data_IF_230565205295
#
_entry.id   IF_230565205295
#
_cell.length_a   1.000
_cell.length_b   1.000
_cell.length_c   1.000
_cell.angle_alpha   90.00
_cell.angle_beta   90.00
_cell.angle_gamma   90.00
#
_symmetry.space_group_name_H-M   'P 1'
#
loop_
_entity.id
_entity.type
_entity.pdbx_description
1 polymer ?
#
# COMPACT_ATOMS: atom_id res chain seq x y z
N UNK A 1 2.02 19.76 14.77
CA UNK A 1 1.92 21.29 14.04
C UNK A 1 0.35 21.91 14.27
N UNK A 2 0.18 22.70 15.03
CA UNK A 2 -1.32 22.96 15.27
C UNK A 2 -2.42 23.00 14.15
N UNK A 3 -3.25 22.45 14.39
CA UNK A 3 -4.41 22.98 13.57
C UNK A 3 -4.36 22.02 12.01
N UNK A 4 -2.86 21.61 11.68
CA UNK A 4 -3.18 20.69 10.49
C UNK A 4 -2.28 19.06 10.79
N UNK A 5 -1.29 18.68 11.51
CA UNK A 5 -1.90 17.47 12.31
C UNK A 5 -1.34 17.09 13.78
N UNK A 6 -1.64 16.22 14.25
CA UNK A 6 -1.71 15.84 15.50
C UNK A 6 -1.10 14.69 15.53
N UNK A 7 -0.19 13.89 16.92
CA UNK A 7 0.30 12.96 16.84
C UNK A 7 -0.58 12.12 18.14
N UNK A 8 -1.34 11.07 18.05
CA UNK A 8 -2.17 10.42 18.85
C UNK A 8 -2.06 8.90 18.78
N UNK A 9 -2.42 8.24 19.85
CA UNK A 9 -2.42 6.94 19.48
C UNK A 9 -3.50 6.05 19.69
N UNK A 10 -3.84 5.35 18.20
CA UNK A 10 -5.36 4.82 17.86
C UNK A 10 -4.65 3.34 17.79
N UNK A 11 -5.43 2.40 18.13
CA UNK A 11 -4.97 0.79 18.04
C UNK A 11 -6.49 0.76 16.64
N UNK A 12 -5.97 0.16 15.06
CA UNK A 12 -6.63 -0.17 14.09
C UNK A 12 -6.51 -1.18 14.30
N UNK A 13 -7.76 -2.34 14.59
CA UNK A 13 -8.36 -3.63 14.55
C UNK A 13 -8.46 -4.30 13.22
N UNK A 14 -8.61 -2.97 12.19
CA UNK A 14 -9.31 -3.49 10.83
C UNK A 14 -10.54 -3.44 10.60
N UNK A 15 -10.82 -3.00 12.04
CA UNK A 15 -13.00 -3.37 11.97
C UNK A 15 -13.61 -2.23 11.60
N UNK A 16 -12.98 -1.35 10.41
CA UNK A 16 -13.93 -0.51 9.49
C UNK A 16 -15.55 -1.33 9.70
N UNK A 17 -15.72 -2.34 9.27
CA UNK A 17 -16.80 -3.29 9.75
C UNK A 17 -17.04 -4.13 10.40
N UNK A 18 -17.74 -4.15 11.65
CA UNK A 18 -18.01 -5.21 12.56
C UNK A 18 -18.71 -6.35 11.85
N UNK A 19 -18.43 -6.67 10.83
CA UNK A 19 -18.73 -7.69 9.98
C UNK A 19 -17.94 -9.02 9.73
N UNK A 20 -16.61 -8.77 10.69
CA UNK A 20 -15.36 -9.75 10.56
C UNK A 20 -15.08 -9.90 12.02
N UNK A 21 -15.91 -10.35 13.20
CA UNK A 21 -15.01 -11.07 14.25
C UNK A 21 -14.15 -12.23 13.53
N UNK A 22 -13.06 -11.74 14.06
CA UNK A 22 -11.78 -12.39 13.72
C UNK A 22 -11.20 -12.32 12.39
N UNK A 23 -11.29 -11.06 11.80
CA UNK A 23 -10.74 -10.53 10.78
C UNK A 23 -9.01 -10.30 10.87
N UNK A 24 -8.53 -10.23 11.65
CA UNK A 24 -6.79 -10.40 12.01
C UNK A 24 -6.65 -11.21 11.21
N UNK A 25 -6.61 -12.41 11.68
CA UNK A 25 -6.13 -13.79 10.50
C UNK A 25 -6.79 -13.78 8.76
N UNK A 26 -7.76 -12.99 8.46
CA UNK A 26 -7.87 -12.79 7.14
C UNK A 26 -6.86 -11.54 6.36
N UNK A 27 -7.00 -10.23 7.46
CA UNK A 27 -5.86 -8.98 6.52
C UNK A 27 -4.35 -10.05 6.67
N UNK A 28 -3.59 -10.50 7.95
CA UNK A 28 -2.85 -11.26 7.67
C UNK A 28 -2.65 -12.23 6.57
N UNK A 29 -3.63 -12.91 6.32
CA UNK A 29 -3.00 -14.11 4.95
C UNK A 29 -3.72 -13.32 3.58
N UNK A 30 -4.55 -12.08 3.77
CA UNK A 30 -4.25 -11.39 2.18
C UNK A 30 -3.06 -10.82 2.04
N UNK A 31 -3.15 -9.70 2.89
CA UNK A 31 -1.28 -9.20 3.08
C UNK A 31 -0.22 -10.05 2.81
N UNK A 32 -0.20 -11.36 3.38
CA UNK A 32 0.48 -12.03 3.17
C UNK A 32 1.31 -12.67 1.78
N UNK A 33 -0.04 -13.11 1.39
CA UNK A 33 -0.29 -13.94 -0.27
C UNK A 33 0.18 -12.43 -1.11
N UNK A 34 -0.72 -11.14 -1.23
CA UNK A 34 -0.17 -10.10 -2.25
C UNK A 34 1.07 -10.06 -2.12
N UNK A 35 1.83 -9.75 -0.53
CA UNK A 35 3.24 -9.22 -0.59
C UNK A 35 4.20 -10.47 -1.12
N UNK A 36 3.67 -11.81 -0.77
CA UNK A 36 4.56 -12.58 -1.36
C UNK A 36 4.34 -12.73 -2.72
N UNK A 37 3.28 -12.40 -3.49
CA UNK A 37 2.75 -11.92 -4.84
C UNK A 37 3.91 -11.15 -5.64
N UNK A 38 3.70 -9.90 -5.05
CA UNK A 38 4.48 -8.62 -5.68
C UNK A 38 6.04 -9.56 -5.46
N UNK A 39 6.61 -10.10 -4.34
CA UNK A 39 8.29 -10.32 -4.54
C UNK A 39 8.72 -11.23 -5.25
N UNK A 40 8.09 -12.29 -5.60
CA UNK A 40 7.84 -13.02 -6.88
C UNK A 40 7.76 -12.15 -8.47
N UNK A 41 6.96 -11.35 -8.31
CA UNK A 41 6.95 -10.63 -9.53
C UNK A 41 8.07 -9.76 -9.50
N UNK A 42 8.56 -8.79 -8.52
CA UNK A 42 9.75 -8.08 -8.60
C UNK A 42 11.10 -9.04 -8.96
N UNK A 43 11.45 -10.47 -8.69
CA UNK A 43 12.31 -11.07 -8.68
C UNK A 43 12.16 -12.34 -10.37
N UNK A 44 11.36 -12.38 -10.07
CA UNK A 44 10.64 -13.82 -11.26
C UNK A 44 10.38 -13.13 -13.11
N UNK A 45 9.64 -11.66 -13.17
CA UNK A 45 9.14 -11.05 -13.72
C UNK A 45 9.77 -9.62 -14.55
N UNK A 46 9.04 -9.24 -15.43
CA UNK A 46 9.45 -7.89 -16.10
C UNK A 46 9.63 -6.54 -14.92
N UNK A 47 9.66 -6.93 -13.42
CA UNK A 47 10.06 -5.93 -12.47
C UNK A 47 11.16 -5.87 -12.11
N UNK A 48 12.13 -6.98 -12.96
CA UNK A 48 13.76 -6.87 -12.58
C UNK A 48 14.22 -5.47 -13.96
N UNK A 49 13.26 -5.63 -15.01
CA UNK A 49 13.90 -4.89 -16.29
C UNK A 49 13.30 -3.42 -16.23
N UNK A 50 12.20 -3.04 -15.27
CA UNK A 50 11.52 -2.09 -15.40
C UNK A 50 11.85 -1.13 -13.45
N UNK A 51 12.63 -0.35 -13.36
CA UNK A 51 13.40 0.44 -12.02
C UNK A 51 11.95 0.77 -11.61
N UNK A 52 11.22 2.16 -12.19
CA UNK A 52 10.01 2.29 -11.81
C UNK A 52 9.07 1.15 -10.93
N UNK A 53 8.69 0.32 -11.94
CA UNK A 53 7.56 -0.92 -11.56
C UNK A 53 8.23 -1.75 -10.15
N UNK A 54 9.63 -1.80 -10.15
CA UNK A 54 10.40 -2.16 -8.92
C UNK A 54 10.29 -2.01 -7.86
N UNK A 55 10.60 -0.13 -7.85
CA UNK A 55 10.58 0.61 -6.89
C UNK A 55 8.83 0.89 -6.37
N UNK A 56 8.14 1.30 -7.05
CA UNK A 56 6.73 1.18 -6.60
C UNK A 56 6.34 -0.06 -6.24
N UNK A 57 6.87 -1.26 -6.65
CA UNK A 57 6.19 -2.18 -5.67
C UNK A 57 6.94 -2.61 -4.15
N UNK A 58 8.33 -2.26 -4.29
CA UNK A 58 8.87 -2.04 -3.37
C UNK A 58 8.61 -1.24 -2.11
N UNK A 59 8.03 -0.26 -2.35
CA UNK A 59 7.64 1.07 -1.50
C UNK A 59 5.71 -0.11 -1.39
N UNK A 60 5.58 -0.44 -1.47
CA UNK A 60 3.90 -1.34 -1.58
C UNK A 60 4.34 -2.20 -0.66
N UNK A 61 5.44 -3.35 -1.08
CA UNK A 61 6.03 -4.51 -0.23
C UNK A 61 6.17 -4.09 1.24
N UNK A 62 7.04 -2.82 1.17
CA UNK A 62 7.52 -2.27 2.63
C UNK A 62 6.57 -2.05 3.44
N UNK A 63 5.43 -0.92 2.89
CA UNK A 63 4.09 -1.11 4.16
C UNK A 63 3.60 -1.68 4.58
N UNK A 64 3.10 -2.68 3.52
CA UNK A 64 2.46 -3.75 3.67
C UNK A 64 3.09 -4.69 4.96
N UNK A 65 4.69 -4.73 4.49
CA UNK A 65 5.69 -5.28 5.73
C UNK A 65 5.04 -4.84 7.15
N UNK A 66 5.72 -3.84 6.85
CA UNK A 66 5.04 -2.63 8.71
C UNK A 66 3.63 -3.04 9.14
N UNK A 67 2.61 -3.05 8.52
CA UNK A 67 1.34 -3.36 8.93
C UNK A 67 1.09 -4.38 9.26
N UNK A 68 1.69 -5.46 8.52
CA UNK A 68 1.83 -6.76 8.75
C UNK A 68 2.54 -7.45 10.01
N UNK A 69 3.84 -6.66 10.39
CA UNK A 69 4.43 -6.93 11.55
C UNK A 69 3.45 -6.51 12.89
N UNK A 70 2.83 -5.67 12.81
CA UNK A 70 1.97 -4.74 14.16
C UNK A 70 1.21 -6.14 14.16
N UNK A 71 0.18 -6.57 13.55
CA UNK A 71 -0.62 -7.15 13.17
C UNK A 71 -0.40 -8.91 13.51
N UNK A 72 0.81 -9.04 13.19
CA UNK A 72 1.12 -10.50 13.96
C UNK A 72 1.61 -10.24 15.08
N UNK A 73 2.30 -9.39 15.94
CA UNK A 73 2.73 -9.13 17.57
C UNK A 73 1.65 -8.79 17.89
N UNK A 74 1.09 -7.45 17.82
CA UNK A 74 -0.07 -6.70 18.33
C UNK A 74 -1.64 -7.19 18.44
N UNK A 75 -1.76 -7.80 17.26
CA UNK A 75 -3.07 -8.14 16.76
C UNK A 75 -3.98 -6.88 16.54
N UNK A 76 -3.37 -5.44 16.31
CA UNK A 76 -3.88 -4.55 16.29
C UNK A 76 -2.94 -3.76 14.96
N UNK A 77 -2.90 -2.45 14.35
CA UNK A 77 -2.13 -1.82 13.57
C UNK A 77 -2.09 -0.34 14.69
N UNK A 78 -1.17 0.41 15.23
CA UNK A 78 -0.77 1.68 15.27
C UNK A 78 -1.14 2.43 15.13
N UNK A 79 -1.71 3.41 14.73
CA UNK A 79 -2.08 4.34 14.27
C UNK A 79 -1.78 5.49 15.23
N UNK A 80 -1.15 6.79 14.17
CA UNK A 80 -0.65 7.83 14.89
C UNK A 80 -0.44 9.52 14.11
N UNK A 81 -0.89 9.27 12.90
CA UNK A 81 -0.58 10.49 12.27
C UNK A 81 -2.37 10.92 12.16
N UNK A 82 -2.83 12.27 12.98
CA UNK A 82 -4.44 12.56 13.28
C UNK A 82 -4.31 13.62 12.30
N UNK A 83 -5.02 14.19 10.80
CA UNK A 83 -4.74 15.08 10.47
C UNK A 83 -6.02 15.78 10.84
N UNK A 84 -5.73 16.95 10.87
CA UNK A 84 -7.15 17.95 12.55
C UNK A 84 -7.76 19.04 11.05
N UNK A 85 -7.42 19.09 10.15
CA UNK A 85 -8.16 20.25 9.27
C UNK A 85 -9.25 19.67 8.51
N UNK A 86 -9.51 17.63 8.47
CA UNK A 86 -10.15 16.90 7.78
C UNK A 86 -10.75 15.97 8.06
N UNK A 87 -11.86 15.56 8.46
CA UNK A 87 -12.61 14.37 9.01
C UNK A 87 -11.87 13.13 8.16
N UNK A 88 -10.69 12.95 8.87
CA UNK A 88 -9.64 11.40 7.97
C UNK A 88 -9.41 10.49 9.51
N UNK A 89 -9.88 9.44 8.63
CA UNK A 89 -9.16 8.40 9.34
C UNK A 89 -7.53 8.57 10.06
N UNK A 90 -7.49 8.29 11.15
CA UNK A 90 -5.80 8.30 12.06
C UNK A 90 -5.41 7.21 11.35
N UNK A 91 -4.00 7.43 10.35
CA UNK A 91 -3.18 6.73 9.72
C UNK A 91 -1.69 6.27 10.41
N UNK A 92 -0.82 5.58 9.82
CA UNK A 92 1.10 5.62 10.17
C UNK A 92 1.44 5.87 8.76
N UNK A 93 3.29 5.33 8.84
CA UNK A 93 3.79 5.63 8.01
C UNK A 93 3.64 5.19 7.01
N UNK A 94 3.60 3.58 7.46
CA UNK A 94 3.13 2.35 6.47
C UNK A 94 1.92 2.32 5.68
N UNK A 95 0.70 2.59 5.97
CA UNK A 95 -0.20 3.51 4.97
C UNK A 95 0.15 4.36 3.67
N UNK A 96 1.33 5.41 4.61
CA UNK A 96 1.65 6.18 3.49
C UNK A 96 2.57 5.92 2.60
N UNK A 97 3.25 4.87 2.65
CA UNK A 97 4.34 3.66 1.66
C UNK A 97 3.30 3.32 0.90
N UNK A 98 1.91 2.43 1.34
CA UNK A 98 1.23 1.67 0.40
C UNK A 98 0.42 2.66 -0.42
N UNK A 99 0.15 3.62 0.08
CA UNK A 99 -0.91 4.76 -0.80
C UNK A 99 0.23 5.53 -1.90
N UNK A 100 1.53 5.96 -1.57
CA UNK A 100 2.10 6.15 -2.51
C UNK A 100 2.68 5.83 -3.35
N UNK A 101 2.86 3.89 -3.09
CA UNK A 101 3.78 3.21 -3.96
C UNK A 101 2.52 2.67 -4.39
N UNK A 102 0.90 2.48 -4.41
CA UNK A 102 0.43 1.96 -4.90
C UNK A 102 -0.12 3.14 -6.29
N UNK A 103 -0.23 4.64 -5.87
CA UNK A 103 -0.35 6.01 -6.61
C UNK A 103 0.63 6.05 -7.76
N UNK A 104 2.52 5.85 -7.54
CA UNK A 104 3.13 5.58 -8.42
C UNK A 104 3.09 4.05 -9.30
N UNK A 105 2.66 3.20 -9.19
CA UNK A 105 2.25 2.00 -9.75
C UNK A 105 1.12 2.23 -10.70
N UNK A 106 0.51 3.17 -10.46
CA UNK A 106 -1.03 3.15 -11.25
C UNK A 106 -0.78 4.29 -12.34
N UNK A 107 0.52 5.31 -12.12
CA UNK A 107 0.84 6.23 -12.96
C UNK A 107 1.83 5.29 -13.99
N UNK A 108 2.76 4.17 -13.24
CA UNK A 108 3.90 3.43 -14.34
C UNK A 108 2.82 3.05 -15.28
N UNK A 109 1.47 2.52 -15.08
CA UNK A 109 0.71 1.10 -15.61
C UNK A 109 0.26 1.87 -16.58
N UNK A 110 -0.45 3.08 -16.34
CA UNK A 110 -0.95 4.22 -17.61
C UNK A 110 0.04 4.58 -18.56
N UNK A 111 1.06 5.12 -18.19
CA UNK A 111 2.13 5.36 -18.79
C UNK A 111 2.39 3.93 -19.87
N UNK A 112 2.40 3.10 -19.68
CA UNK A 112 2.98 1.87 -20.39
C UNK A 112 1.83 1.19 -21.30
N UNK A 113 0.76 2.08 -21.02
CA UNK A 113 -0.69 1.65 -21.51
C UNK A 113 -0.40 2.72 -22.94
N UNK A 114 -0.65 4.34 -22.93
CA UNK A 114 -0.60 5.24 -23.72
C UNK A 114 0.96 5.01 -24.52
N UNK A 115 2.12 4.30 -23.94
CA UNK A 115 3.51 4.05 -24.65
C UNK A 115 2.90 3.16 -25.28
N UNK A 116 2.46 1.80 -25.90
CA UNK A 116 2.01 1.01 -26.18
C UNK A 116 0.85 1.19 -27.70
N UNK A 117 -0.23 1.79 -26.86
CA UNK A 117 -1.05 2.23 -27.86
C UNK A 117 -0.46 3.41 -29.13
N UNK A 118 0.51 4.13 -28.49
CA UNK A 118 0.91 5.00 -29.77
C UNK A 118 2.55 4.50 -30.61
N UNK A 119 2.57 3.69 -30.21
CA UNK A 119 3.59 2.11 -31.08
C UNK A 119 3.07 1.55 -32.24
N UNK A 120 1.45 1.68 -31.79
CA UNK A 120 0.36 0.24 -32.36
C UNK A 120 -0.16 1.26 -33.75
N UNK A 121 -0.56 2.41 -33.72
CA UNK A 121 -1.26 3.67 -34.89
C UNK A 121 0.16 3.29 -35.95
N UNK A 122 -0.64 2.98 -37.05
CA UNK A 122 0.30 2.73 -38.81
C UNK A 122 0.62 4.44 -38.87
N UNK A 123 1.93 4.91 -39.03
CA UNK A 123 2.26 5.95 -39.42
C UNK A 123 1.32 6.10 -41.15
N UNK A 124 0.37 7.15 -40.96
CA UNK A 124 0.10 6.99 -41.98
C UNK A 124 0.67 8.36 -42.72
#
# INVERSE_FOLDING_TARGET
>A
IKGVVEFVYAQNTGVAFSLFDGGRWFFIALTLAVTVLCIIYMYKGKGQSNLWLFWSLGVIVSGAIGNLIDRIFLGYVIDFINPTFVNFAVFNIADCAVTLGTISLMAYLLFDIFKKENKDEPAN
#
